data_IF_714720514998
#
_entry.id   IF_714720514998
#
_cell.length_a   1.000
_cell.length_b   1.000
_cell.length_c   1.000
_cell.angle_alpha   90.00
_cell.angle_beta   90.00
_cell.angle_gamma   90.00
#
_symmetry.space_group_name_H-M   'P 1'
#
loop_
_entity.id
_entity.type
_entity.pdbx_description
1 polymer ?
#
# COMPACT_ATOMS: atom_id res chain seq x y z
N UNK A 1 25.21 -48.36 -2.12
CA UNK A 1 25.39 -47.06 -1.51
C UNK A 1 25.56 -45.71 -1.94
N UNK A 2 24.76 -45.56 -2.79
CA UNK A 2 24.58 -44.26 -3.73
C UNK A 2 22.91 -43.99 -3.42
N UNK A 3 22.12 -44.14 -2.32
CA UNK A 3 20.74 -43.70 -1.91
C UNK A 3 21.27 -42.77 -0.61
N UNK A 4 22.16 -42.61 0.12
CA UNK A 4 22.21 -42.01 1.46
C UNK A 4 22.34 -40.66 1.30
N UNK A 5 23.10 -39.68 0.37
CA UNK A 5 23.15 -38.83 0.02
C UNK A 5 21.86 -37.92 -0.60
N UNK A 6 20.93 -38.21 -1.13
CA UNK A 6 19.79 -37.86 -1.50
C UNK A 6 18.94 -38.12 -0.38
N UNK A 7 18.80 -39.11 0.66
CA UNK A 7 18.27 -38.88 1.85
C UNK A 7 18.43 -38.14 2.35
N UNK A 8 19.94 -37.53 2.99
CA UNK A 8 20.41 -36.67 3.64
C UNK A 8 19.79 -35.41 2.98
N UNK A 9 19.99 -34.65 1.78
CA UNK A 9 19.53 -33.87 0.75
C UNK A 9 18.02 -33.47 1.24
N UNK A 10 16.97 -34.44 1.13
CA UNK A 10 15.75 -34.34 1.02
C UNK A 10 15.29 -34.21 2.19
N UNK A 11 15.90 -34.71 3.85
CA UNK A 11 15.95 -34.43 4.80
C UNK A 11 16.57 -32.81 5.19
N UNK A 12 17.22 -32.15 4.49
CA UNK A 12 18.05 -30.90 5.03
C UNK A 12 16.76 -29.98 4.05
N UNK A 13 16.32 -30.33 3.01
CA UNK A 13 14.94 -29.20 2.38
C UNK A 13 13.79 -29.20 2.70
N UNK A 14 13.40 -30.94 3.64
CA UNK A 14 12.40 -30.86 4.36
C UNK A 14 12.39 -30.09 5.93
N UNK A 15 13.65 -30.11 6.42
CA UNK A 15 13.39 -29.43 7.35
C UNK A 15 13.20 -27.97 7.33
N UNK A 16 14.59 -27.24 6.13
CA UNK A 16 14.52 -25.89 5.59
C UNK A 16 13.02 -25.68 5.12
N UNK A 17 12.01 -26.83 4.38
CA UNK A 17 10.85 -26.27 4.13
C UNK A 17 9.56 -26.36 5.40
N UNK A 18 9.73 -26.74 6.42
CA UNK A 18 9.12 -26.62 8.04
C UNK A 18 9.57 -25.66 8.63
N UNK A 19 10.86 -24.98 8.56
CA UNK A 19 11.50 -23.62 9.21
C UNK A 19 10.67 -22.44 8.45
N UNK A 20 9.39 -22.59 8.93
CA UNK A 20 8.35 -21.49 8.11
C UNK A 20 8.94 -19.93 9.08
N UNK A 21 10.34 -19.70 8.40
CA UNK A 21 10.48 -18.53 9.00
C UNK A 21 9.93 -17.38 9.38
N UNK A 22 9.54 -17.28 10.37
CA UNK A 22 8.94 -16.15 11.14
C UNK A 22 9.77 -14.73 10.75
N UNK A 23 8.78 -13.93 9.51
CA UNK A 23 10.00 -13.01 9.15
C UNK A 23 9.84 -12.14 10.13
N UNK A 24 11.60 -11.99 10.44
CA UNK A 24 11.95 -11.26 11.20
C UNK A 24 11.45 -9.81 11.45
N UNK A 25 10.23 -9.54 10.86
CA UNK A 25 9.51 -8.31 10.64
C UNK A 25 8.93 -8.26 12.19
N UNK A 26 9.71 -7.45 13.57
CA UNK A 26 8.84 -6.68 14.43
C UNK A 26 9.30 -7.08 15.61
N UNK A 27 10.68 -8.02 15.93
CA UNK A 27 11.15 -8.29 16.96
C UNK A 27 12.31 -7.21 17.08
N UNK A 28 12.56 -6.36 16.52
CA UNK A 28 13.57 -5.35 16.59
C UNK A 28 12.95 -4.34 17.62
N UNK A 29 11.95 -4.48 18.36
CA UNK A 29 11.83 -3.04 19.72
C UNK A 29 11.48 -3.91 20.80
N UNK A 30 11.28 -5.25 20.50
CA UNK A 30 10.74 -6.19 21.71
C UNK A 30 11.86 -5.72 23.03
N UNK A 31 11.11 -5.13 23.83
CA UNK A 31 12.41 -5.00 25.25
C UNK A 31 12.92 -3.43 25.49
N UNK A 32 12.95 -2.97 23.86
CA UNK A 32 13.08 -1.70 23.98
C UNK A 32 12.29 -0.33 24.19
N UNK A 33 10.88 -0.75 24.09
CA UNK A 33 10.09 0.28 24.28
C UNK A 33 9.27 0.32 26.28
N UNK A 34 9.70 0.93 26.54
CA UNK A 34 9.07 1.30 28.08
C UNK A 34 8.26 2.91 28.01
N UNK A 35 7.40 2.90 28.83
CA UNK A 35 6.26 1.41 28.99
C UNK A 35 5.90 0.76 27.87
N UNK A 36 5.64 -0.21 27.74
CA UNK A 36 5.28 -1.05 26.22
C UNK A 36 3.70 -0.65 26.27
N UNK A 37 2.94 -0.42 25.13
CA UNK A 37 1.34 -0.39 24.59
C UNK A 37 1.05 -1.84 24.97
N UNK A 38 0.36 -1.72 25.77
CA UNK A 38 -0.27 -3.28 25.59
C UNK A 38 -2.09 -3.05 24.73
N UNK A 39 -2.29 -4.37 24.52
CA UNK A 39 -3.24 -4.45 23.77
C UNK A 39 -4.98 -3.84 23.91
N UNK A 40 -4.88 -4.21 25.65
CA UNK A 40 -5.87 -3.76 26.28
C UNK A 40 -6.27 -2.08 25.71
N UNK A 41 -4.30 -1.23 26.08
CA UNK A 41 -4.77 0.30 25.41
C UNK A 41 -5.31 0.58 24.41
N UNK A 42 -4.48 -0.26 23.69
CA UNK A 42 -5.39 0.12 21.94
C UNK A 42 -6.44 -0.42 21.94
N UNK A 43 -7.32 -1.37 22.63
CA UNK A 43 -8.79 -1.57 22.37
C UNK A 43 -9.36 -0.25 22.93
N UNK A 44 -8.94 0.47 24.38
CA UNK A 44 -9.47 1.49 25.01
C UNK A 44 -9.84 2.92 24.24
N UNK A 45 -8.53 3.11 23.50
CA UNK A 45 -8.05 3.58 22.62
C UNK A 45 -9.25 3.48 21.19
N UNK A 46 -9.43 2.32 20.42
CA UNK A 46 -10.62 2.49 19.80
C UNK A 46 -11.59 2.64 20.05
N UNK A 47 -11.90 1.67 20.91
CA UNK A 47 -13.44 2.22 22.00
C UNK A 47 -13.66 3.57 21.80
N UNK A 48 -12.64 4.79 23.06
CA UNK A 48 -12.70 5.92 22.88
C UNK A 48 -13.04 6.62 21.77
N UNK A 49 -12.45 6.69 20.89
CA UNK A 49 -12.34 7.17 19.38
C UNK A 49 -13.98 6.71 18.49
N UNK A 50 -14.23 5.23 18.78
CA UNK A 50 -15.48 5.23 18.05
C UNK A 50 -16.54 5.90 19.39
N UNK A 51 -15.86 6.58 20.21
CA UNK A 51 -17.49 6.83 21.27
C UNK A 51 -17.59 8.22 20.72
N UNK A 52 -16.12 8.96 20.04
CA UNK A 52 -16.52 10.64 19.63
C UNK A 52 -17.67 10.60 18.70
N UNK A 53 -18.15 9.63 18.31
CA UNK A 53 -19.14 9.88 16.93
C UNK A 53 -18.44 10.97 15.80
N UNK A 54 -20.02 11.07 14.74
CA UNK A 54 -19.17 11.38 13.52
C UNK A 54 -18.66 10.92 12.79
N UNK A 55 -18.06 10.17 12.86
CA UNK A 55 -17.40 8.78 12.20
C UNK A 55 -18.36 7.87 11.47
N UNK A 56 -18.16 7.24 10.33
CA UNK A 56 -18.37 5.64 9.64
C UNK A 56 -17.91 4.59 10.34
N UNK A 57 -16.76 4.43 10.59
CA UNK A 57 -16.21 3.56 11.09
C UNK A 57 -14.13 4.27 11.39
N UNK A 58 -13.45 3.43 12.69
CA UNK A 58 -12.53 3.34 13.29
C UNK A 58 -12.31 2.28 13.80
N UNK A 59 -10.64 2.21 13.63
CA UNK A 59 -10.07 1.16 14.19
C UNK A 59 -8.32 1.53 14.67
N UNK A 60 -7.67 0.61 15.48
CA UNK A 60 -6.14 1.00 15.93
C UNK A 60 -5.75 -0.16 15.47
N UNK A 61 -4.70 -0.12 14.77
CA UNK A 61 -3.20 -0.79 14.87
C UNK A 61 -1.83 -0.72 14.82
N UNK A 62 -1.14 -1.53 15.80
CA UNK A 62 0.27 -1.02 15.74
C UNK A 62 1.37 -2.22 15.22
N UNK A 63 2.27 -1.20 14.43
CA UNK A 63 2.98 -1.93 13.31
C UNK A 63 4.49 -1.45 13.55
N UNK A 64 5.44 -2.42 13.99
CA UNK A 64 6.90 -1.61 13.97
C UNK A 64 6.85 -0.17 14.95
N UNK A 65 6.40 -0.30 15.99
CA UNK A 65 6.25 0.68 17.18
C UNK A 65 5.72 1.95 16.78
N UNK A 66 4.46 1.43 15.78
CA UNK A 66 3.81 2.99 15.33
C UNK A 66 2.53 2.68 15.41
N UNK A 67 1.94 3.59 16.33
CA UNK A 67 0.42 3.20 16.80
C UNK A 67 -0.08 4.22 15.50
N UNK A 68 -1.08 3.43 14.50
CA UNK A 68 -1.99 3.76 13.80
C UNK A 68 -3.28 3.74 14.13
N UNK A 69 -3.89 5.20 14.21
CA UNK A 69 -5.50 5.43 14.06
C UNK A 69 -6.01 5.45 12.97
N UNK A 70 -7.13 4.83 12.74
CA UNK A 70 -7.70 5.18 10.73
C UNK A 70 -9.38 5.25 11.67
N UNK A 71 -9.74 6.59 10.79
CA UNK A 71 -11.02 7.05 11.06
C UNK A 71 -11.68 7.96 9.94
N UNK A 72 -12.97 6.92 9.14
CA UNK A 72 -13.43 7.01 8.51
C UNK A 72 -14.63 8.03 8.52
N UNK A 73 -14.52 9.12 7.88
CA UNK A 73 -15.97 10.31 8.58
C UNK A 73 -16.69 10.23 6.78
N UNK A 74 -17.43 10.69 6.97
CA UNK A 74 -18.82 11.10 6.05
C UNK A 74 -18.35 11.21 5.02
N UNK A 75 -18.74 10.54 3.86
CA UNK A 75 -17.65 10.80 2.39
C UNK A 75 -18.17 12.49 1.74
N UNK A 76 -19.19 12.71 2.61
CA UNK A 76 -18.71 14.71 2.12
C UNK A 76 -18.75 15.44 3.17
N UNK A 77 -17.47 15.03 3.95
CA UNK A 77 -17.15 16.03 5.11
C UNK A 77 -16.12 16.73 4.08
N UNK A 78 -16.13 18.33 5.11
CA UNK A 78 -15.24 18.79 4.37
C UNK A 78 -13.46 18.82 4.87
N UNK A 79 -12.55 19.83 4.29
CA UNK A 79 -11.61 19.75 5.05
C UNK A 79 -10.98 20.38 6.30
N UNK A 80 -12.07 21.51 6.74
CA UNK A 80 -12.15 21.36 8.23
C UNK A 80 -13.14 20.32 9.27
N UNK A 81 -13.77 20.18 8.80
CA UNK A 81 -14.25 19.13 9.36
C UNK A 81 -13.30 17.74 9.78
N UNK A 82 -12.46 17.16 8.82
CA UNK A 82 -11.57 16.01 8.72
C UNK A 82 -10.45 16.55 9.73
N UNK A 83 -9.99 17.73 9.58
CA UNK A 83 -9.00 18.44 10.38
C UNK A 83 -9.23 18.45 11.68
N UNK A 84 -10.39 18.56 12.26
CA UNK A 84 -10.98 19.41 13.13
C UNK A 84 -11.82 17.27 14.03
N UNK A 85 -11.65 16.84 13.25
CA UNK A 85 -11.28 15.17 13.76
C UNK A 85 -10.14 14.73 14.20
N UNK A 86 -9.10 14.85 13.24
CA UNK A 86 -7.84 14.51 13.93
C UNK A 86 -7.35 15.23 14.97
N UNK A 87 -7.53 16.62 15.34
CA UNK A 87 -7.58 17.20 16.78
C UNK A 87 -7.99 16.23 17.98
N UNK A 88 -8.96 16.10 17.54
CA UNK A 88 -10.13 15.30 18.84
C UNK A 88 -9.98 13.95 18.95
N UNK A 89 -9.66 13.17 17.56
CA UNK A 89 -8.86 11.64 18.18
C UNK A 89 -7.52 11.99 18.48
N UNK A 90 -6.55 12.65 18.17
CA UNK A 90 -5.65 12.97 19.00
C UNK A 90 -5.63 13.13 20.46
N UNK A 91 -6.48 14.14 20.78
CA UNK A 91 -6.81 14.50 22.39
C UNK A 91 -7.32 13.47 22.96
N UNK A 92 -8.12 12.60 22.06
CA UNK A 92 -8.43 11.30 22.79
C UNK A 92 -7.43 10.01 22.99
N UNK A 93 -6.31 10.05 22.00
CA UNK A 93 -5.22 9.05 22.21
C UNK A 93 -4.38 9.78 23.29
N UNK A 94 -4.19 11.23 23.44
CA UNK A 94 -3.59 11.76 24.43
C UNK A 94 -3.97 11.49 26.00
N UNK A 95 -5.13 11.45 25.72
CA UNK A 95 -6.20 11.03 27.37
C UNK A 95 -5.57 9.72 28.00
N UNK A 96 -5.35 8.79 26.81
CA UNK A 96 -5.31 7.47 27.58
C UNK A 96 -4.14 7.58 27.24
N UNK A 97 -3.10 7.81 26.60
CA UNK A 97 -1.83 7.45 25.99
C UNK A 97 -0.85 8.71 26.01
N UNK A 98 -0.38 8.80 27.37
CA UNK A 98 0.25 10.38 27.50
C UNK A 98 1.39 10.48 26.49
N UNK A 99 1.07 11.54 25.65
CA UNK A 99 2.33 11.33 24.42
C UNK A 99 3.94 11.85 25.12
N UNK A 100 3.82 12.45 26.60
CA UNK A 100 5.33 12.55 27.01
C UNK A 100 5.97 11.33 27.67
N UNK A 101 5.15 10.25 27.77
CA UNK A 101 5.51 8.85 28.04
C UNK A 101 5.20 7.66 27.34
N UNK A 102 4.85 8.14 26.04
CA UNK A 102 4.51 7.04 25.11
C UNK A 102 5.13 7.32 23.62
N UNK A 103 4.76 9.02 23.16
CA UNK A 103 5.53 9.29 21.97
C UNK A 103 6.39 10.28 22.37
N UNK A 104 7.27 10.19 23.04
CA UNK A 104 8.62 11.08 23.30
C UNK A 104 9.48 10.67 23.65
N UNK A 105 10.77 10.12 22.78
CA UNK A 105 12.07 9.36 23.33
C UNK A 105 12.64 11.01 24.41
N UNK A 106 13.64 9.61 25.28
CA UNK A 106 14.40 10.25 26.30
C UNK A 106 15.81 9.94 25.43
N UNK A 107 16.81 10.28 26.51
CA UNK A 107 18.46 10.09 25.60
C UNK A 107 18.62 8.34 25.92
N UNK A 108 17.65 7.89 27.12
CA UNK A 108 17.89 6.28 27.83
C UNK A 108 16.53 5.18 26.93
N UNK A 109 15.55 6.07 26.36
CA UNK A 109 14.70 5.36 25.81
C UNK A 109 13.64 5.57 24.74
N UNK A 110 13.82 4.18 23.81
CA UNK A 110 12.65 4.65 22.46
C UNK A 110 11.49 4.94 22.47
N UNK A 111 10.63 5.15 22.33
CA UNK A 111 9.28 5.13 22.52
C UNK A 111 8.36 5.01 21.40
N UNK A 112 7.37 5.31 21.01
CA UNK A 112 6.76 4.86 19.98
C UNK A 112 6.38 5.62 19.04
N UNK A 113 5.94 5.88 17.90
CA UNK A 113 5.45 6.54 17.08
C UNK A 113 4.25 6.64 17.22
N UNK A 114 3.27 7.74 16.71
CA UNK A 114 1.82 8.13 16.51
C UNK A 114 1.33 8.21 14.96
N UNK A 115 0.57 7.75 14.55
CA UNK A 115 -0.19 8.42 13.46
C UNK A 115 -1.56 8.20 12.96
N UNK A 116 -2.21 9.09 12.89
CA UNK A 116 -3.62 9.26 12.83
C UNK A 116 -4.13 9.79 11.60
N UNK A 117 -5.08 9.02 10.72
CA UNK A 117 -5.00 8.81 9.68
C UNK A 117 -6.63 9.10 9.56
N UNK A 118 -7.35 10.24 9.01
CA UNK A 118 -8.67 10.54 8.61
C UNK A 118 -8.92 11.29 7.55
N UNK A 119 -9.78 10.47 7.25
CA UNK A 119 -9.64 10.29 5.55
C UNK A 119 -11.67 10.26 5.63
N UNK A 120 -12.49 10.77 4.05
CA UNK A 120 -13.51 10.34 3.48
C UNK A 120 -13.37 9.54 2.72
N UNK A 121 -12.61 9.05 1.77
CA UNK A 121 -12.44 7.60 1.33
C UNK A 121 -10.72 7.32 1.46
N UNK A 122 -10.71 5.75 1.66
CA UNK A 122 -9.62 5.38 2.15
C UNK A 122 -8.59 5.21 0.58
N UNK A 123 -8.85 5.53 -0.08
CA UNK A 123 -8.42 5.42 -1.30
C UNK A 123 -8.63 6.59 -2.42
N UNK A 124 -8.21 7.11 -3.38
CA UNK A 124 -8.66 8.05 -4.32
C UNK A 124 -9.35 6.91 -5.54
N UNK A 125 -10.49 6.98 -6.27
CA UNK A 125 -10.76 6.34 -7.22
C UNK A 125 -11.09 7.17 -8.29
N UNK A 126 -10.50 8.37 -8.40
CA UNK A 126 -10.81 9.25 -9.53
C UNK A 126 -11.67 9.57 -9.79
N UNK A 127 -13.56 9.22 -9.49
CA UNK A 127 -14.45 8.89 -10.09
C UNK A 127 -15.30 10.51 -9.86
N UNK A 128 -15.72 10.54 -11.01
CA UNK A 128 -16.00 12.20 -10.81
C UNK A 128 -16.93 12.29 -9.96
N UNK A 129 -16.68 13.57 -8.95
CA UNK A 129 -17.46 14.07 -8.08
C UNK A 129 -17.26 13.77 -6.63
N UNK A 130 -15.84 12.15 -6.75
CA UNK A 130 -15.02 12.29 -5.36
C UNK A 130 -14.73 13.14 -4.65
N UNK A 131 -14.71 12.91 -3.29
CA UNK A 131 -14.56 14.27 -2.07
C UNK A 131 -13.41 13.22 -1.73
N UNK A 132 -12.27 13.07 -2.20
CA UNK A 132 -11.33 12.87 -1.70
C UNK A 132 -10.17 13.63 -0.65
N UNK A 133 -10.81 13.55 0.38
CA UNK A 133 -9.90 14.23 1.74
C UNK A 133 -9.32 13.23 2.62
N UNK A 134 -8.05 13.66 2.60
CA UNK A 134 -7.05 12.74 3.62
C UNK A 134 -6.00 13.80 4.13
N UNK A 135 -5.92 13.51 5.79
CA UNK A 135 -5.28 13.93 6.67
C UNK A 135 -4.55 12.97 7.64
N UNK A 136 -3.15 13.15 7.46
CA UNK A 136 -2.67 12.45 8.41
C UNK A 136 -1.64 13.58 9.61
N UNK A 137 -2.12 13.29 10.89
CA UNK A 137 -1.45 14.02 11.88
C UNK A 137 -0.38 12.63 12.44
N UNK A 138 0.60 12.82 12.58
CA UNK A 138 1.97 12.61 12.78
C UNK A 138 2.78 12.79 13.87
N UNK A 139 2.71 12.76 14.89
CA UNK A 139 3.86 12.39 16.20
C UNK A 139 4.66 11.36 16.16
N UNK A 140 6.05 11.80 15.58
CA UNK A 140 7.16 10.66 15.42
C UNK A 140 7.62 11.28 17.03
N UNK A 141 8.65 9.68 17.71
CA UNK A 141 9.34 9.89 19.17
C UNK A 141 10.23 11.16 19.42
N UNK A 142 10.52 11.53 18.20
CA UNK A 142 11.60 13.02 17.92
C UNK A 142 11.12 14.12 17.68
N UNK A 143 9.68 14.44 17.71
CA UNK A 143 8.81 15.67 17.34
C UNK A 143 8.42 16.14 18.73
N UNK A 144 8.31 17.47 18.79
CA UNK A 144 8.64 18.12 20.41
C UNK A 144 6.74 18.18 20.17
N UNK A 145 6.06 18.46 19.41
CA UNK A 145 4.08 18.66 18.75
C UNK A 145 3.85 17.64 17.45
N UNK A 146 2.87 17.27 17.46
CA UNK A 146 2.38 16.84 16.24
C UNK A 146 2.40 17.62 14.82
N UNK A 147 2.08 16.78 13.61
CA UNK A 147 2.39 17.70 12.37
C UNK A 147 0.96 17.10 11.50
N UNK A 148 0.08 17.58 11.42
CA UNK A 148 -0.78 17.51 10.07
C UNK A 148 -0.62 17.77 8.62
N UNK A 149 -0.55 16.74 7.75
CA UNK A 149 -0.57 16.96 6.49
C UNK A 149 -1.72 16.60 5.56
N UNK A 150 -2.76 17.31 4.53
CA UNK A 150 -3.53 16.75 3.66
C UNK A 150 -2.85 16.27 2.85
N UNK A 151 -2.53 14.78 2.75
CA UNK A 151 -1.98 13.65 1.40
C UNK A 151 -2.88 13.66 0.34
N UNK A 152 -4.00 14.39 0.50
CA UNK A 152 -4.90 14.02 -0.64
C UNK A 152 -4.55 15.36 -1.78
N UNK A 153 -4.14 15.99 -1.30
CA UNK A 153 -3.73 17.36 -2.16
C UNK A 153 -2.52 17.28 -2.54
N UNK A 154 -1.68 17.01 -3.83
CA UNK A 154 -0.33 17.42 -3.85
C UNK A 154 0.60 18.51 -3.83
N UNK A 155 1.86 18.29 -3.21
CA UNK A 155 2.55 19.76 -3.46
C UNK A 155 2.37 20.57 -4.47
N UNK A 156 2.72 19.79 -5.25
CA UNK A 156 2.85 20.65 -6.94
C UNK A 156 1.65 19.98 -7.71
N UNK A 157 0.54 20.63 -8.08
CA UNK A 157 -0.42 20.21 -8.57
C UNK A 157 0.19 20.11 -10.40
N UNK A 158 0.91 21.23 -10.47
CA UNK A 158 1.28 20.91 -12.10
C UNK A 158 1.87 19.97 -12.73
N UNK A 159 2.78 19.56 -11.24
CA UNK A 159 3.30 18.48 -11.28
C UNK A 159 2.97 17.35 -11.32
N UNK A 160 1.68 16.73 -10.74
CA UNK A 160 0.81 16.03 -10.34
C UNK A 160 -0.27 15.78 -12.05
N UNK A 161 -0.63 16.97 -12.14
CA UNK A 161 -1.34 16.65 -13.52
C UNK A 161 -0.85 16.56 -14.54
N UNK A 162 0.60 16.87 -15.05
CA UNK A 162 1.12 15.98 -15.76
C UNK A 162 1.64 14.61 -15.78
N UNK A 163 1.73 14.21 -14.27
CA UNK A 163 1.64 12.61 -14.48
C UNK A 163 0.93 12.47 -14.55
N UNK A 164 -0.20 12.27 -14.28
CA UNK A 164 -1.48 12.38 -14.40
C UNK A 164 -1.93 12.03 -15.81
N UNK A 165 -1.62 12.75 -16.94
CA UNK A 165 -1.66 12.81 -18.10
C UNK A 165 -1.22 11.81 -18.85
N UNK A 166 0.03 11.88 -18.23
CA UNK A 166 1.50 10.53 -19.15
C UNK A 166 0.90 8.90 -18.74
N UNK A 167 0.20 9.25 -18.05
CA UNK A 167 -0.01 8.18 -17.15
C UNK A 167 -1.87 7.44 -18.82
N UNK A 168 -2.65 8.29 -18.65
CA UNK A 168 -3.82 8.22 -19.23
C UNK A 168 -2.75 7.77 -20.53
N UNK A 169 -2.21 9.01 -21.19
CA UNK A 169 -1.32 8.46 -22.78
C UNK A 169 -1.11 7.43 -22.55
N UNK A 170 0.15 6.98 -22.20
CA UNK A 170 0.19 5.30 -22.39
C UNK A 170 -0.90 4.55 -21.92
N UNK A 171 -1.66 4.40 -21.15
CA UNK A 171 -2.44 3.69 -21.14
C UNK A 171 -3.85 3.49 -22.43
N UNK A 172 -3.77 4.68 -23.02
CA UNK A 172 -4.34 4.94 -24.32
C UNK A 172 -3.97 4.22 -25.79
N UNK A 173 -2.22 4.46 -25.48
CA UNK A 173 -1.25 3.90 -25.99
C UNK A 173 -1.47 2.40 -26.21
N UNK A 174 -0.76 1.40 -25.25
CA UNK A 174 -1.42 0.29 -24.70
C UNK A 174 -2.60 0.20 -25.54
N UNK A 175 -3.98 0.53 -25.21
CA UNK A 175 -5.27 0.09 -25.66
C UNK A 175 -5.45 -0.17 -27.48
N UNK A 176 -4.80 1.03 -27.56
CA UNK A 176 -4.54 0.75 -29.25
C UNK A 176 -3.69 -0.02 -29.50
N UNK A 177 -2.92 -0.17 -29.04
CA UNK A 177 -1.98 -1.02 -29.70
C UNK A 177 -2.29 -2.67 -29.70
N UNK A 178 -3.30 -3.15 -28.36
CA UNK A 178 -4.08 -4.26 -28.20
C UNK A 178 -5.46 -4.31 -29.28
N UNK A 179 -5.84 -3.13 -29.44
CA UNK A 179 -7.08 -3.04 -30.64
C UNK A 179 -5.97 -3.49 -31.71
N UNK A 180 -5.44 -3.23 -32.59
CA UNK A 180 -4.58 -3.34 -33.56
C UNK A 180 -4.17 -4.40 -33.72
N UNK A 181 -3.65 -5.44 -32.68
CA UNK A 181 -3.44 -6.52 -33.04
C UNK A 181 -4.37 -7.36 -32.63
N UNK A 182 -5.24 -7.23 -32.40
CA UNK A 182 -6.72 -8.12 -32.41
C UNK A 182 -7.25 -7.75 -34.03
N UNK A 183 -7.50 -6.94 -34.62
CA UNK A 183 -7.72 -6.14 -35.77
C UNK A 183 -6.70 -7.09 -37.09
N UNK A 184 -5.81 -7.12 -36.52
CA UNK A 184 -4.56 -7.44 -37.53
C UNK A 184 -4.61 -9.01 -38.33
N UNK A 185 -5.10 -9.69 -37.69
CA UNK A 185 -5.50 -11.48 -36.75
C UNK A 185 -6.16 -11.69 -38.14
N UNK A 186 -6.73 -11.27 -39.23
CA UNK A 186 -7.52 -11.86 -40.62
C UNK A 186 -6.96 -11.37 -41.72
N UNK A 187 -5.73 -12.20 -41.67
CA UNK A 187 -5.25 -12.24 -42.88
C UNK A 187 -6.39 -12.95 -43.78
N UNK A 188 -6.95 -13.07 -44.51
CA UNK A 188 -8.04 -14.41 -45.59
C UNK A 188 -6.52 -15.33 -45.90
N UNK A 189 -6.39 -16.36 -45.67
CA UNK A 189 -5.47 -17.33 -46.73
C UNK A 189 -6.73 -17.70 -47.40
N UNK A 190 -6.23 -16.69 -49.15
CA UNK A 190 -6.60 -17.11 -49.97
C UNK A 190 -5.25 -17.63 -50.87
N UNK A 191 -5.80 -18.94 -51.32
CA UNK A 191 -4.73 -19.69 -52.68
C UNK A 191 -4.66 -19.12 -53.47
N UNK A 192 -3.69 -19.39 -54.00
CA UNK A 192 -2.78 -19.95 -55.36
C UNK A 192 -1.58 -20.17 -56.04
N UNK A 193 -1.79 -21.84 -55.60
CA UNK A 193 -0.29 -22.22 -55.93
C UNK A 193 -0.92 -22.82 -57.11
N UNK A 194 -0.57 -22.30 -58.78
CA UNK A 194 -0.47 -22.56 -59.87
C UNK A 194 0.85 -24.11 -59.79
N UNK A 195 0.59 -25.33 -59.45
CA UNK A 195 0.95 -26.36 -60.44
C UNK A 195 1.05 -26.21 -61.60
N UNK A 196 2.40 -25.85 -62.34
CA UNK A 196 2.70 -25.95 -63.79
C UNK A 196 4.38 -27.08 -63.40
N UNK A 197 3.47 -28.42 -64.43
CA UNK A 197 4.41 -29.70 -64.43
C UNK A 197 4.55 -29.46 -65.62
N UNK A 198 6.21 -29.23 -66.29
CA UNK A 198 6.43 -29.33 -67.31
C UNK A 198 8.09 -29.49 -67.50
N UNK A 199 8.15 -31.13 -67.52
CA UNK A 199 9.25 -31.95 -68.24
C UNK A 199 9.90 -31.28 -69.25
N UNK A 200 11.18 -31.53 -69.40
CA UNK A 200 11.95 -30.85 -70.39
C UNK A 200 13.63 -31.01 -70.11
N UNK A 201 14.20 -32.47 -70.91
CA UNK A 201 15.70 -33.19 -70.89
C UNK A 201 16.54 -31.37 -71.49
N UNK A 202 17.20 -31.16 -71.62
CA UNK A 202 18.79 -31.70 -72.38
C UNK A 202 20.20 -31.24 -71.71
N UNK A 203 20.92 -31.70 -71.79
CA UNK A 203 22.50 -31.77 -71.79
C UNK A 203 22.92 -31.82 -73.06
N UNK A 204 24.42 -31.92 -73.40
CA UNK A 204 25.25 -31.24 -73.25
C UNK A 204 26.40 -30.37 -73.54
N UNK A 205 27.49 -29.65 -73.24
CA UNK A 205 28.75 -29.44 -73.77
C UNK A 205 28.82 -28.10 -74.41
N UNK A 206 29.89 -27.59 -73.71
CA UNK A 206 31.43 -27.14 -73.94
C UNK A 206 32.24 -26.77 -73.07
#
# INVERSE_FOLDING_TARGET
MVLAPFVVLGWILFSSSMDTGTPVLGNRFEGDLDPAITKNQMNDVESAVKALGGQDNAFVTMTTATLRVYVDVADDANEETVNAKADEVYNTVASILDPAVYFTKTDSKKQYDLEIHVYTLPERTDAEGENFIYVIDTKTSNMAEPQKQTVSVAKDQAVADKLRQAVLDRQAAASASAEAQQNGGEITGGEDVPNDDASGEEQPAE
#
